data_IF_740085250555
#
_entry.id   IF_740085250555
#
_cell.length_a   1.000
_cell.length_b   1.000
_cell.length_c   1.000
_cell.angle_alpha   90.00
_cell.angle_beta   90.00
_cell.angle_gamma   90.00
#
_symmetry.space_group_name_H-M   'P 1'
#
loop_
_entity.id
_entity.type
_entity.pdbx_description
1 polymer ?
#
# COMPACT_ATOMS: atom_id res chain seq x y z
N UNK A 1 -22.97 -20.18 -1.29
CA UNK A 1 -22.97 -21.38 -0.17
C UNK A 1 -21.68 -22.37 0.29
N UNK A 2 -20.64 -22.31 -0.93
CA UNK A 2 -19.85 -22.90 -0.59
C UNK A 2 -18.44 -22.28 -0.67
N UNK A 3 -18.33 -21.14 -0.97
CA UNK A 3 -16.93 -20.26 -0.85
C UNK A 3 -16.89 -19.80 1.04
N UNK A 4 -15.47 -20.26 0.97
CA UNK A 4 -14.29 -20.03 2.36
C UNK A 4 -13.92 -18.35 2.56
N UNK A 5 -13.92 -17.62 1.03
CA UNK A 5 -13.15 -16.49 1.21
C UNK A 5 -14.12 -15.84 -0.25
N UNK A 6 -14.64 -14.84 0.38
CA UNK A 6 -14.99 -13.94 -0.88
C UNK A 6 -14.11 -12.47 -1.09
N UNK A 7 -13.55 -12.39 -2.34
CA UNK A 7 -13.18 -11.02 -2.82
C UNK A 7 -13.54 -10.15 -3.16
N UNK A 8 -13.59 -9.00 -3.04
CA UNK A 8 -14.12 -7.91 -3.90
C UNK A 8 -13.21 -6.59 -3.83
N UNK A 9 -13.39 -5.59 -4.93
CA UNK A 9 -12.40 -4.60 -5.46
C UNK A 9 -13.24 -3.32 -6.20
N UNK A 10 -14.96 -3.67 -5.81
CA UNK A 10 -15.64 -3.19 -6.22
C UNK A 10 -15.92 -1.48 -5.65
N UNK A 11 -16.63 -0.63 -6.45
CA UNK A 11 -16.76 1.25 -5.80
C UNK A 11 -17.59 0.86 -4.51
N UNK A 12 -17.11 1.98 -3.88
CA UNK A 12 -17.78 1.93 -2.64
C UNK A 12 -19.25 2.39 -2.34
N UNK A 13 -20.27 1.45 -1.93
CA UNK A 13 -21.43 1.08 -1.76
C UNK A 13 -22.07 0.51 -2.83
N UNK A 14 -21.27 -0.26 -3.95
CA UNK A 14 -21.72 -0.95 -4.50
C UNK A 14 -22.11 -2.09 -4.24
N UNK A 15 -21.61 -3.28 -3.52
CA UNK A 15 -21.53 -4.09 -3.02
C UNK A 15 -22.49 -4.57 -1.97
N UNK A 16 -23.42 -3.13 -1.48
CA UNK A 16 -24.42 -3.15 -0.21
C UNK A 16 -25.32 -3.19 -1.40
N UNK A 17 -25.06 -1.93 -2.21
CA UNK A 17 -26.69 -1.85 -3.49
C UNK A 17 -27.13 -3.09 -4.30
N UNK A 18 -25.92 -3.85 -4.11
CA UNK A 18 -26.40 -5.73 -4.99
C UNK A 18 -26.15 -6.48 -3.27
N UNK A 19 -26.33 -6.38 -2.22
CA UNK A 19 -26.67 -7.18 -1.27
C UNK A 19 -25.90 -8.06 -0.84
N UNK A 20 -24.52 -7.96 -1.38
CA UNK A 20 -23.40 -8.77 -0.60
C UNK A 20 -22.38 -7.56 0.18
N UNK A 21 -22.70 -6.85 0.33
CA UNK A 21 -22.36 -5.97 1.47
C UNK A 21 -21.56 -6.65 2.82
N UNK A 22 -19.84 -6.61 3.35
CA UNK A 22 -19.78 -7.41 4.20
C UNK A 22 -20.57 -7.66 5.75
N UNK A 23 -20.72 -6.58 6.00
CA UNK A 23 -22.30 -6.75 7.24
C UNK A 23 -23.24 -7.90 6.77
N UNK A 24 -23.83 -7.88 5.60
CA UNK A 24 -24.81 -8.69 5.16
C UNK A 24 -24.33 -10.24 4.43
N UNK A 25 -23.30 -10.11 4.73
CA UNK A 25 -22.51 -11.64 4.33
C UNK A 25 -21.98 -11.96 5.24
N UNK A 26 -21.54 -10.86 6.50
CA UNK A 26 -20.77 -12.23 7.47
C UNK A 26 -21.74 -12.00 8.24
N UNK A 27 -23.01 -11.78 8.44
CA UNK A 27 -24.63 -11.98 9.32
C UNK A 27 -24.90 -13.68 8.64
N UNK A 28 -24.77 -13.44 7.30
CA UNK A 28 -25.49 -14.50 6.52
C UNK A 28 -24.51 -16.03 6.50
N UNK A 29 -23.64 -15.87 6.67
CA UNK A 29 -22.27 -16.78 6.33
C UNK A 29 -21.09 -16.23 7.57
N UNK A 30 -21.46 -16.83 8.69
CA UNK A 30 -20.83 -16.67 9.67
C UNK A 30 -19.30 -16.98 9.76
N UNK A 31 -19.03 -18.13 8.73
CA UNK A 31 -17.78 -18.53 8.83
C UNK A 31 -17.12 -17.98 7.73
N UNK A 32 -17.51 -16.95 6.94
CA UNK A 32 -17.43 -16.72 5.85
C UNK A 32 -15.92 -15.15 6.05
N UNK A 33 -14.81 -15.76 5.10
CA UNK A 33 -13.84 -14.60 5.55
C UNK A 33 -14.27 -13.39 4.24
N UNK A 34 -13.86 -12.32 4.60
CA UNK A 34 -14.55 -10.98 3.62
C UNK A 34 -13.51 -10.13 3.48
N UNK A 35 -13.04 -10.53 2.08
CA UNK A 35 -11.63 -9.35 1.95
C UNK A 35 -12.07 -8.45 0.94
N UNK A 36 -12.01 -7.34 1.37
CA UNK A 36 -12.10 -5.83 0.85
C UNK A 36 -10.82 -4.74 0.64
N UNK A 37 -10.55 -4.96 -0.84
CA UNK A 37 -9.98 -3.42 -1.39
C UNK A 37 -10.59 -2.87 -1.97
N UNK A 38 -9.88 -1.30 -1.48
CA UNK A 38 -10.58 -0.28 -1.56
C UNK A 38 -9.38 0.56 -1.76
N UNK A 39 -9.95 1.85 -2.42
CA UNK A 39 -8.90 3.05 -2.44
C UNK A 39 -8.92 3.51 -1.28
N UNK A 40 -9.56 3.87 0.02
CA UNK A 40 -9.50 4.82 0.74
C UNK A 40 -9.50 4.07 1.72
N UNK A 41 -10.10 3.02 1.66
CA UNK A 41 -10.49 1.95 3.16
C UNK A 41 -11.78 2.20 3.23
N UNK A 42 -12.09 0.70 4.09
CA UNK A 42 -13.76 1.03 4.38
C UNK A 42 -14.38 2.48 5.54
N UNK A 43 -13.32 2.51 6.15
CA UNK A 43 -13.93 3.83 6.83
C UNK A 43 -13.07 4.66 7.05
N UNK A 44 -13.52 6.05 7.89
CA UNK A 44 -12.74 7.37 7.14
C UNK A 44 -13.68 8.45 6.29
N UNK A 45 -12.84 9.30 6.18
CA UNK A 45 -13.83 10.69 5.35
C UNK A 45 -13.50 10.23 4.07
N UNK A 46 -12.66 9.61 3.49
CA UNK A 46 -12.65 9.45 2.71
C UNK A 46 -13.18 7.77 1.82
N UNK A 47 -14.06 7.61 2.70
CA UNK A 47 -14.23 5.91 2.11
C UNK A 47 -14.95 6.19 0.93
N UNK A 48 -15.73 6.72 0.38
CA UNK A 48 -16.69 7.02 -0.39
C UNK A 48 -15.91 7.20 -1.73
N UNK A 49 -14.80 7.66 -1.38
CA UNK A 49 -13.28 8.07 -2.63
C UNK A 49 -13.36 6.65 -3.50
N UNK A 50 -13.11 6.77 -4.71
CA UNK A 50 -12.48 5.92 -5.95
C UNK A 50 -11.27 6.23 -5.85
N UNK A 51 -10.48 5.17 -6.35
CA UNK A 51 -8.94 6.05 -6.94
C UNK A 51 -8.35 4.38 -7.70
N UNK A 52 -7.29 4.95 -8.04
CA UNK A 52 -6.47 4.07 -8.78
C UNK A 52 -5.08 4.43 -8.62
N UNK A 53 -4.02 3.08 -8.72
CA UNK A 53 -2.99 3.30 -8.22
C UNK A 53 -2.29 4.92 -8.25
N UNK A 54 -1.68 5.49 -8.81
CA UNK A 54 -1.07 6.59 -8.93
C UNK A 54 -1.66 7.73 -8.86
N UNK A 55 -3.13 7.86 -8.13
CA UNK A 55 -3.68 8.68 -7.45
C UNK A 55 -3.56 8.48 -5.63
N UNK A 56 -3.17 7.25 -6.06
CA UNK A 56 -2.75 6.76 -3.98
C UNK A 56 -1.58 7.25 -3.87
N UNK A 57 -0.52 7.18 -5.09
CA UNK A 57 1.19 7.19 -4.56
C UNK A 57 0.97 8.88 -4.44
N UNK A 58 0.50 9.57 -5.04
CA UNK A 58 0.19 11.34 -4.93
C UNK A 58 -0.57 11.13 -3.54
N UNK A 59 -1.47 10.86 -3.07
CA UNK A 59 -2.11 11.31 -1.80
C UNK A 59 -1.37 10.41 -0.69
N UNK A 60 -0.61 9.06 -0.67
CA UNK A 60 0.68 8.56 0.19
C UNK A 60 1.78 9.49 0.40
N UNK A 61 2.20 10.18 -0.82
CA UNK A 61 3.21 11.19 -0.51
C UNK A 61 4.37 10.34 -1.29
N UNK A 62 4.16 9.56 -1.95
CA UNK A 62 5.14 8.65 -2.66
C UNK A 62 5.90 9.43 -3.99
N UNK A 63 5.01 10.28 -4.53
CA UNK A 63 5.61 11.17 -5.54
C UNK A 63 6.07 12.72 -5.14
N UNK A 64 6.11 12.81 -3.47
CA UNK A 64 6.32 13.71 -3.12
C UNK A 64 8.39 13.38 -2.62
N UNK A 65 8.42 12.06 -2.61
CA UNK A 65 9.80 11.20 -2.15
C UNK A 65 10.52 10.79 -3.44
N UNK A 66 9.83 10.58 -5.09
CA UNK A 66 10.63 10.13 -5.51
C UNK A 66 11.04 10.91 -6.84
N UNK A 67 11.80 10.66 -7.82
CA UNK A 67 12.48 11.45 -9.10
C UNK A 67 13.74 12.81 -8.16
N UNK A 68 13.88 13.07 -9.11
CA UNK A 68 15.21 14.15 -8.99
C UNK A 68 14.26 15.77 -7.90
N UNK A 69 14.82 16.45 -7.50
CA UNK A 69 14.69 17.57 -6.83
C UNK A 69 14.50 18.97 -7.73
N UNK A 70 14.61 18.86 -8.97
CA UNK A 70 14.55 19.57 -9.69
C UNK A 70 13.27 19.11 -10.71
N UNK A 71 12.73 17.82 -10.93
CA UNK A 71 11.61 17.15 -11.59
C UNK A 71 10.15 17.60 -10.75
N UNK A 72 9.34 17.64 -11.19
CA UNK A 72 7.67 17.79 -11.17
C UNK A 72 7.59 16.01 -10.24
N UNK A 73 6.78 15.81 -9.61
CA UNK A 73 6.65 14.30 -8.60
C UNK A 73 6.78 13.51 -9.76
N UNK A 74 7.41 12.35 -9.30
CA UNK A 74 7.17 11.45 -10.05
C UNK A 74 6.67 9.72 -9.63
N UNK A 75 5.61 9.28 -10.48
CA UNK A 75 5.17 8.04 -9.82
C UNK A 75 5.95 6.84 -10.38
N UNK A 76 6.23 6.04 -9.42
CA UNK A 76 6.30 4.67 -9.57
C UNK A 76 5.66 3.75 -10.36
N UNK A 77 6.69 3.46 -12.05
CA UNK A 77 5.91 3.20 -13.51
C UNK A 77 5.19 1.52 -12.96
N UNK A 78 5.49 1.10 -11.97
CA UNK A 78 4.52 0.36 -11.50
C UNK A 78 3.43 0.28 -10.42
N UNK A 79 2.40 -1.10 -10.87
CA UNK A 79 1.22 -0.49 -10.42
C UNK A 79 1.77 -1.11 -8.54
N UNK A 80 2.20 -0.47 -7.82
CA UNK A 80 3.26 -1.05 -6.46
C UNK A 80 1.89 -1.15 -5.05
N UNK A 81 1.69 -0.24 -5.54
CA UNK A 81 -0.18 -0.17 -4.45
C UNK A 81 -0.98 -1.34 -4.58
N UNK A 82 -1.49 -1.59 -6.12
CA UNK A 82 -2.13 -2.53 -6.25
C UNK A 82 -1.95 -4.08 -5.51
N UNK A 83 -0.17 -4.00 -6.05
CA UNK A 83 0.24 -5.24 -5.74
C UNK A 83 0.31 -5.30 -4.22
N UNK A 84 0.78 -4.57 -3.47
CA UNK A 84 1.17 -4.43 -2.29
C UNK A 84 -0.15 -4.49 -1.31
N UNK A 85 -1.43 -3.91 -1.42
CA UNK A 85 -2.42 -4.39 -1.34
C UNK A 85 -3.03 -5.40 -1.24
N UNK A 86 -2.96 -5.91 -2.96
CA UNK A 86 -3.11 -7.65 -2.85
C UNK A 86 -2.43 -8.70 -2.27
N UNK A 87 -0.79 -8.46 -2.06
CA UNK A 87 -0.02 -8.87 -0.75
C UNK A 87 -1.02 -8.54 0.24
N UNK A 88 -1.14 -7.59 1.09
CA UNK A 88 -1.99 -7.52 2.25
C UNK A 88 -2.90 -8.02 2.59
N UNK A 89 -3.47 -8.10 1.57
CA UNK A 89 -5.43 -9.16 1.48
C UNK A 89 -4.63 -10.60 1.65
N UNK A 90 -3.85 -10.90 0.79
CA UNK A 90 -3.52 -12.46 0.59
C UNK A 90 -2.91 -12.65 1.78
N UNK A 91 -2.41 -12.16 2.76
CA UNK A 91 -1.66 -12.34 4.40
C UNK A 91 -2.72 -12.04 5.00
N UNK A 92 -3.81 -11.18 5.31
CA UNK A 92 -4.75 -11.02 6.29
C UNK A 92 -5.91 -12.04 6.06
N UNK A 93 -6.26 -12.77 4.49
CA UNK A 93 -6.95 -13.83 4.50
C UNK A 93 -6.20 -15.03 4.97
N UNK A 94 -5.00 -15.24 4.91
CA UNK A 94 -4.25 -16.65 5.15
C UNK A 94 -4.63 -16.18 7.30
N UNK A 95 -4.37 -15.20 7.77
CA UNK A 95 -4.40 -14.98 8.93
C UNK A 95 -5.49 -15.17 9.84
N UNK A 96 -6.67 -14.80 8.67
CA UNK A 96 -8.32 -14.57 9.01
C UNK A 96 -8.50 -16.09 9.18
N UNK A 97 -8.04 -16.97 8.14
CA UNK A 97 -8.28 -18.92 7.81
C UNK A 97 -7.69 -19.25 9.64
N UNK A 98 -6.03 -18.77 9.88
CA UNK A 98 -6.24 -19.05 11.11
C UNK A 98 -6.89 -18.94 12.37
N UNK A 99 -7.42 -17.63 12.30
CA UNK A 99 -8.21 -17.57 13.40
C UNK A 99 -9.97 -18.26 13.31
N UNK A 100 -10.33 -18.32 12.11
CA UNK A 100 -11.16 -19.02 12.12
C UNK A 100 -11.36 -20.63 12.25
N UNK A 101 -10.15 -21.29 12.28
CA UNK A 101 -9.95 -22.72 12.74
C UNK A 101 -9.84 -22.51 14.68
N UNK A 102 -9.47 -21.71 15.08
CA UNK A 102 -9.72 -21.44 16.25
C UNK A 102 -11.19 -21.03 16.80
N UNK A 103 -11.69 -19.98 16.23
CA UNK A 103 -13.02 -19.90 16.47
C UNK A 103 -13.93 -19.94 16.19
N UNK A 104 -14.17 -20.75 14.77
CA UNK A 104 -15.27 -21.26 14.32
C UNK A 104 -16.14 -19.96 13.14
N UNK A 105 -15.50 -19.12 13.77
CA UNK A 105 -15.83 -17.97 12.86
C UNK A 105 -14.78 -16.80 11.66
N UNK A 106 -15.34 -16.47 10.72
CA UNK A 106 -14.81 -15.31 9.78
C UNK A 106 -14.77 -14.35 10.42
N UNK A 107 -14.13 -13.64 9.12
CA UNK A 107 -14.41 -11.99 9.60
C UNK A 107 -13.70 -11.27 8.41
N UNK A 108 -14.10 -9.44 8.27
CA UNK A 108 -13.70 -8.79 7.42
C UNK A 108 -12.37 -8.43 7.54
N UNK A 109 -11.77 -8.79 6.32
CA UNK A 109 -10.11 -8.43 6.18
C UNK A 109 -10.32 -7.34 4.93
N UNK A 110 -10.22 -6.06 5.44
CA UNK A 110 -9.98 -4.78 5.18
C UNK A 110 -8.70 -3.95 5.00
N UNK A 111 -8.52 -3.70 3.71
CA UNK A 111 -7.27 -3.47 2.49
C UNK A 111 -7.65 -2.11 2.35
N UNK A 112 -6.62 -1.09 1.93
CA UNK A 112 -6.66 0.07 1.04
C UNK A 112 -5.30 0.10 0.41
N UNK A 113 -5.66 0.91 -0.71
CA UNK A 113 -4.69 0.99 -1.57
C UNK A 113 -3.43 2.59 -0.55
N UNK A 114 -4.40 2.95 0.32
CA UNK A 114 -3.95 4.68 0.53
C UNK A 114 -2.95 3.70 1.60
N UNK A 115 -3.48 2.57 2.59
CA UNK A 115 -2.54 2.10 3.93
C UNK A 115 -1.18 2.04 3.10
N UNK A 116 -1.51 1.17 1.78
CA UNK A 116 -0.01 0.50 1.34
C UNK A 116 0.60 1.52 0.85
N UNK A 117 -0.02 2.78 0.48
CA UNK A 117 0.96 4.02 -0.17
C UNK A 117 1.65 4.79 0.85
N UNK A 118 1.35 4.76 2.16
CA UNK A 118 1.50 5.27 3.29
C UNK A 118 2.65 4.38 3.82
N UNK A 119 2.20 3.18 3.97
CA UNK A 119 3.47 2.10 4.40
C UNK A 119 5.09 2.28 3.92
N UNK A 120 4.54 2.73 2.44
CA UNK A 120 5.87 2.47 1.65
C UNK A 120 7.04 3.92 1.94
N UNK A 121 6.13 4.85 2.67
CA UNK A 121 6.86 6.06 2.87
C UNK A 121 7.08 6.12 4.02
N UNK A 122 6.77 5.29 5.49
CA UNK A 122 6.33 5.20 6.46
C UNK A 122 7.89 6.03 7.84
N UNK A 123 8.81 6.11 6.89
CA UNK A 123 10.09 6.36 7.11
C UNK A 123 10.44 7.89 6.97
N UNK A 124 10.04 8.18 5.77
CA UNK A 124 9.91 9.58 6.03
C UNK A 124 8.63 10.21 6.56
N UNK A 125 7.48 9.68 6.64
CA UNK A 125 6.54 10.18 7.82
C UNK A 125 7.23 10.18 9.26
N UNK A 126 7.56 9.03 9.83
CA UNK A 126 7.90 9.52 11.03
C UNK A 126 9.09 10.16 11.07
N UNK A 127 9.89 10.70 10.26
CA UNK A 127 11.22 11.33 10.05
C UNK A 127 10.43 13.20 10.34
N UNK A 128 9.27 12.93 9.60
CA UNK A 128 8.61 14.38 9.73
C UNK A 128 7.94 14.57 10.85
N UNK A 129 7.18 13.47 11.26
CA UNK A 129 6.42 13.67 12.60
C UNK A 129 7.48 13.99 13.59
N UNK A 130 8.61 13.33 13.85
CA UNK A 130 9.94 13.67 14.53
C UNK A 130 10.46 14.93 14.79
N UNK A 131 10.98 15.65 13.55
CA UNK A 131 11.55 16.91 13.33
C UNK A 131 10.46 18.12 12.67
N UNK A 132 9.68 17.86 12.20
CA UNK A 132 8.77 18.91 11.45
C UNK A 132 9.50 18.99 9.95
N UNK A 133 11.06 18.67 9.35
CA UNK A 133 11.34 18.71 8.26
C UNK A 133 10.52 17.51 6.85
N UNK A 134 9.76 18.51 6.05
CA UNK A 134 9.70 18.10 4.71
C UNK A 134 10.35 16.76 4.11
N UNK A 135 10.27 15.74 3.95
CA UNK A 135 10.81 14.95 3.30
C UNK A 135 10.91 16.08 1.65
N UNK A 136 12.55 15.34 0.79
CA UNK A 136 13.30 16.15 -0.09
C UNK A 136 13.20 14.29 -1.33
N UNK A 137 12.88 14.41 -2.86
CA UNK A 137 13.45 14.07 -3.36
C UNK A 137 15.19 14.13 -3.71
N UNK A 138 15.84 12.78 -3.47
CA UNK A 138 17.06 12.61 -3.78
C UNK A 138 17.75 12.18 -5.20
N UNK A 139 17.00 12.12 -6.40
CA UNK A 139 17.00 11.53 -7.36
C UNK A 139 17.44 10.13 -7.53
N UNK A 140 19.01 9.48 -7.68
CA UNK A 140 19.21 8.22 -7.44
C UNK A 140 19.41 7.85 -6.30
N UNK A 141 19.96 8.94 -5.11
CA UNK A 141 20.66 8.58 -3.93
C UNK A 141 19.90 8.88 -2.96
N UNK A 142 20.36 8.04 -1.49
CA UNK A 142 19.70 7.83 -0.23
C UNK A 142 19.59 8.75 0.66
N UNK A 143 18.58 9.09 1.37
CA UNK A 143 19.15 10.58 2.26
C UNK A 143 19.76 10.53 3.66
N UNK A 144 20.09 8.82 3.96
CA UNK A 144 20.68 8.38 4.60
C UNK A 144 21.85 7.82 4.91
N UNK A 145 22.55 7.14 4.07
CA UNK A 145 23.53 6.44 3.72
C UNK A 145 24.16 6.92 2.63
N UNK A 146 25.63 7.26 2.12
CA UNK A 146 26.41 8.29 1.01
C UNK A 146 27.44 6.91 1.34
N UNK A 147 27.88 6.70 0.00
CA UNK A 147 27.59 6.54 -0.95
C UNK A 147 26.61 6.07 -1.06
N UNK A 148 24.94 5.79 -1.44
CA UNK A 148 23.96 5.02 -1.49
C UNK A 148 23.30 5.69 -2.79
N UNK A 149 23.75 5.36 -4.15
CA UNK A 149 23.23 6.03 -5.60
C UNK A 149 23.98 5.26 -6.85
N UNK A 150 23.53 5.87 -8.12
CA UNK A 150 23.84 5.57 -9.02
C UNK A 150 24.78 7.11 -9.56
N UNK A 151 26.02 6.40 -10.21
CA UNK A 151 26.69 7.17 -10.49
C UNK A 151 27.18 6.88 -11.98
N UNK A 152 27.94 8.15 -12.16
CA UNK A 152 27.61 7.71 -13.97
C UNK A 152 29.32 7.40 -15.09
N UNK A 153 29.14 6.52 -14.78
CA UNK A 153 31.38 5.76 -15.58
C UNK A 153 31.57 6.91 -16.53
N UNK A 154 32.89 6.05 -16.68
CA UNK A 154 33.73 7.20 -17.87
C UNK A 154 33.38 6.53 -18.75
N UNK A 155 33.10 5.38 -19.17
CA UNK A 155 32.18 4.96 -20.48
C UNK A 155 30.75 5.28 -20.68
N UNK A 156 30.26 5.96 -19.68
CA UNK A 156 28.90 6.51 -20.12
C UNK A 156 27.59 5.38 -19.65
N UNK A 157 27.92 4.15 -19.03
CA UNK A 157 27.35 3.37 -18.58
C UNK A 157 26.80 3.51 -16.89
N UNK A 158 25.78 4.08 -16.51
CA UNK A 158 25.37 3.78 -14.91
C UNK A 158 25.81 2.67 -14.04
N UNK A 159 26.33 3.15 -12.83
CA UNK A 159 26.81 2.05 -11.94
C UNK A 159 25.88 2.33 -10.25
N UNK A 160 25.27 1.52 -9.99
CA UNK A 160 24.70 1.55 -8.63
C UNK A 160 25.58 1.00 -7.11
N UNK A 161 26.21 1.88 -7.04
CA UNK A 161 26.14 1.84 -5.62
C UNK A 161 26.10 1.93 -4.08
N UNK A 162 25.82 0.97 -3.16
CA UNK A 162 25.02 0.87 -2.29
C UNK A 162 25.60 -0.22 -1.10
N UNK A 163 26.99 0.61 -0.55
CA UNK A 163 27.08 0.05 0.55
C UNK A 163 26.66 -0.24 1.99
N UNK A 164 26.41 -1.20 2.29
CA UNK A 164 25.19 -1.31 3.53
C UNK A 164 26.41 -0.46 4.91
N UNK A 165 27.85 -0.60 4.79
CA UNK A 165 28.42 -0.51 5.77
C UNK A 165 30.05 -0.31 5.36
N UNK A 166 31.27 0.01 6.38
CA UNK A 166 32.78 0.29 6.18
C UNK A 166 33.41 -0.75 5.54
N UNK A 167 32.86 -2.00 5.32
CA UNK A 167 33.64 -2.98 5.05
C UNK A 167 33.48 -3.68 3.38
N UNK A 168 32.72 -2.71 2.86
CA UNK A 168 31.91 -2.75 1.27
C UNK A 168 32.49 -1.59 0.76
#
# INVERSE_FOLDING_TARGET
ETADILIQNLRPGVVDEIGIGPEAMLQRHPRLIYCSIWAFGYQGPLKMKSGFDPLLQAYGGMMSVTGRPEDPPTFCGASINDKATGMFCTIGALAALRLRDKTGKGCLVDTSLFDSAVHWVEGQLNNYIASGAVPKRHGTGGAVIVPYQTFDTADGKPLCLAPGNDRL
#
